data_IF_143315785954
#
_entry.id   IF_143315785954
#
_cell.length_a   1.000
_cell.length_b   1.000
_cell.length_c   1.000
_cell.angle_alpha   90.00
_cell.angle_beta   90.00
_cell.angle_gamma   90.00
#
_symmetry.space_group_name_H-M   'P 1'
#
loop_
_entity.id
_entity.type
_entity.pdbx_description
1 polymer ?
#
# COMPACT_ATOMS: atom_id res chain seq x y z
N UNK A 1 1.51 20.48 -1.15
CA UNK A 1 2.30 21.03 -1.93
C UNK A 1 2.53 22.32 -1.51
N UNK A 2 3.68 22.82 -1.73
CA UNK A 2 4.10 24.16 -1.70
C UNK A 2 3.97 25.34 -2.97
N UNK A 3 3.62 26.15 -2.68
CA UNK A 3 3.26 27.17 -3.83
C UNK A 3 3.53 28.66 -3.59
N UNK A 4 3.61 29.29 -4.45
CA UNK A 4 3.97 30.85 -4.24
C UNK A 4 3.12 31.47 -4.74
N UNK A 5 3.36 32.90 -4.32
CA UNK A 5 2.06 34.11 -5.13
C UNK A 5 2.42 34.11 -6.50
N UNK A 6 3.40 33.89 -7.61
CA UNK A 6 3.18 33.77 -8.63
C UNK A 6 2.29 32.65 -9.13
N UNK A 7 2.21 31.87 -8.30
CA UNK A 7 1.26 30.44 -8.85
C UNK A 7 -0.11 30.97 -9.16
N UNK A 8 -0.57 30.92 -10.51
CA UNK A 8 -1.96 31.20 -11.38
C UNK A 8 -2.99 30.28 -11.45
N UNK A 9 -2.11 28.73 -11.74
CA UNK A 9 -3.74 27.89 -11.50
C UNK A 9 -2.37 26.89 -10.45
N UNK A 10 -3.24 26.08 -10.12
CA UNK A 10 -3.13 24.67 -9.65
C UNK A 10 -4.04 23.45 -9.17
N UNK A 11 -3.37 22.65 -9.39
CA UNK A 11 -4.25 21.25 -9.49
C UNK A 11 -3.25 20.04 -8.97
N UNK A 12 -4.61 18.97 -8.08
CA UNK A 12 -4.22 17.76 -7.39
C UNK A 12 -4.81 16.78 -8.79
N UNK A 13 -3.64 15.88 -8.72
CA UNK A 13 -4.15 14.45 -9.73
C UNK A 13 -4.09 13.51 -9.29
N UNK A 14 -4.20 12.06 -9.43
CA UNK A 14 -4.54 10.85 -9.31
C UNK A 14 -3.87 10.29 -10.58
N UNK A 15 -2.77 10.18 -10.46
CA UNK A 15 -2.27 9.34 -12.03
C UNK A 15 -2.44 10.19 -13.33
N UNK A 16 -3.78 10.55 -14.23
CA UNK A 16 -4.21 11.14 -14.90
C UNK A 16 -5.37 11.75 -14.94
N UNK A 17 -6.36 11.63 -13.53
CA UNK A 17 -7.04 11.95 -13.05
C UNK A 17 -7.64 13.07 -11.88
N UNK A 18 -7.69 14.20 -12.52
CA UNK A 18 -8.37 15.38 -11.68
C UNK A 18 -9.06 15.14 -10.32
N UNK A 19 -8.21 15.70 -9.04
CA UNK A 19 -9.44 15.81 -8.21
C UNK A 19 -9.55 16.68 -7.68
N UNK A 20 -8.43 17.75 -7.51
CA UNK A 20 -9.54 19.64 -7.56
C UNK A 20 -8.25 20.09 -8.49
N UNK A 21 -9.13 21.27 -9.12
CA UNK A 21 -8.32 22.33 -9.78
C UNK A 21 -8.64 23.80 -8.90
N UNK A 22 -7.56 24.58 -8.13
CA UNK A 22 -8.13 25.80 -7.04
C UNK A 22 -8.96 24.85 -6.41
N UNK A 23 -10.19 25.59 -5.91
CA UNK A 23 -10.88 25.57 -5.05
C UNK A 23 -12.39 24.46 -5.84
N UNK A 24 -12.38 24.37 -6.94
CA UNK A 24 -13.26 23.35 -7.56
C UNK A 24 -12.80 21.40 -7.50
N UNK A 25 -13.67 20.70 -6.75
CA UNK A 25 -13.85 19.17 -6.56
C UNK A 25 -14.30 18.36 -8.11
N UNK A 26 -12.87 18.04 -8.43
CA UNK A 26 -13.34 17.23 -9.91
C UNK A 26 -13.77 15.87 -9.37
N UNK A 27 -12.76 15.49 -8.33
CA UNK A 27 -13.09 14.07 -7.68
C UNK A 27 -14.61 13.67 -7.28
N UNK A 28 -14.86 12.65 -8.00
CA UNK A 28 -16.46 12.10 -7.32
C UNK A 28 -16.28 11.41 -6.10
N UNK A 29 -14.91 10.94 -5.75
CA UNK A 29 -15.07 10.27 -4.51
C UNK A 29 -15.05 11.17 -3.06
N UNK A 30 -15.97 11.07 -2.40
CA UNK A 30 -16.42 11.82 -0.83
C UNK A 30 -15.22 11.75 -0.27
N UNK A 31 -14.14 11.00 -0.22
CA UNK A 31 -12.93 10.78 0.87
C UNK A 31 -12.34 11.82 0.41
N UNK A 32 -12.00 12.46 -0.68
CA UNK A 32 -10.98 13.21 -0.90
C UNK A 32 -11.62 14.96 -1.09
N UNK A 33 -11.30 15.81 0.10
CA UNK A 33 -11.60 16.60 0.68
C UNK A 33 -10.38 18.24 0.33
N UNK A 34 -10.44 19.57 0.08
CA UNK A 34 -9.26 20.36 -0.25
C UNK A 34 -9.32 20.68 1.60
N UNK A 35 -7.79 20.49 1.47
CA UNK A 35 -7.32 21.23 3.57
C UNK A 35 -6.81 22.48 3.34
N UNK A 36 -6.55 22.80 2.08
CA UNK A 36 -5.55 23.90 2.48
C UNK A 36 -5.41 24.66 0.61
N UNK A 37 -5.78 25.94 0.40
CA UNK A 37 -5.72 26.20 -0.73
C UNK A 37 -5.10 28.19 -0.46
N UNK A 38 -3.67 28.26 0.11
CA UNK A 38 -3.32 30.13 0.17
C UNK A 38 -2.19 29.62 -0.63
N UNK A 39 -1.42 31.08 -0.31
CA UNK A 39 -0.47 31.48 -1.34
C UNK A 39 0.77 30.83 -0.94
N UNK A 40 0.84 30.20 0.22
CA UNK A 40 2.11 28.84 0.37
C UNK A 40 1.65 27.98 0.68
N UNK A 41 0.47 27.13 0.27
CA UNK A 41 0.19 26.10 0.54
C UNK A 41 -1.23 25.63 -0.20
N UNK A 42 -0.86 24.64 -1.15
CA UNK A 42 -1.89 23.52 -1.98
C UNK A 42 -2.16 22.21 -1.39
N UNK A 43 -3.07 21.85 -0.63
CA UNK A 43 -3.23 20.42 -0.16
C UNK A 43 -4.45 19.77 0.14
N UNK A 44 -4.74 18.82 -0.31
CA UNK A 44 -6.05 18.09 -0.20
C UNK A 44 -5.80 16.77 1.03
N UNK A 45 -6.65 16.13 1.79
CA UNK A 45 -6.66 14.83 2.12
C UNK A 45 -7.21 13.73 1.85
N UNK A 46 -7.11 12.79 2.03
CA UNK A 46 -8.03 11.37 1.05
C UNK A 46 -8.38 10.80 2.84
N UNK A 47 -9.67 10.38 3.39
CA UNK A 47 -10.65 9.95 4.24
C UNK A 47 -10.30 8.78 3.75
N UNK A 48 -10.19 8.08 5.02
CA UNK A 48 -10.66 6.62 4.99
C UNK A 48 -9.68 5.97 4.02
N UNK A 49 -7.97 6.19 3.83
CA UNK A 49 -6.93 5.60 2.78
C UNK A 49 -7.81 3.98 2.54
N UNK A 50 -7.54 3.32 0.96
CA UNK A 50 -7.52 1.97 1.06
C UNK A 50 -6.52 1.63 0.59
N UNK A 51 -6.07 0.37 0.12
CA UNK A 51 -4.83 -0.67 -0.48
C UNK A 51 -5.14 0.44 -2.06
N UNK A 52 -6.17 0.56 -2.36
CA UNK A 52 -6.61 0.93 -4.10
C UNK A 52 -5.97 2.04 -4.04
N UNK A 53 -5.70 3.04 -3.06
CA UNK A 53 -5.74 4.36 -3.09
C UNK A 53 -4.17 4.66 -3.31
N UNK A 54 -3.04 3.44 -3.33
CA UNK A 54 -1.30 3.13 -3.22
C UNK A 54 -1.22 3.89 -4.75
N UNK A 55 -0.03 4.70 -4.38
CA UNK A 55 0.00 5.14 -5.75
C UNK A 55 0.40 6.35 -6.07
N UNK A 56 1.02 6.80 -7.51
CA UNK A 56 1.66 8.68 -7.63
C UNK A 56 0.55 9.32 -7.95
N UNK A 57 0.62 10.38 -6.65
CA UNK A 57 -0.06 11.93 -6.71
C UNK A 57 0.52 12.47 -7.12
N UNK A 58 0.30 13.67 -8.42
CA UNK A 58 0.77 14.77 -8.56
C UNK A 58 -0.18 16.54 -8.28
N UNK A 59 0.89 17.24 -7.83
CA UNK A 59 0.81 18.16 -7.71
C UNK A 59 1.21 19.08 -8.99
N UNK A 60 0.04 19.92 -9.77
CA UNK A 60 0.56 20.46 -10.79
C UNK A 60 0.33 22.27 -10.69
N UNK A 61 1.32 23.47 -10.67
CA UNK A 61 1.25 24.15 -10.66
C UNK A 61 1.30 24.98 -11.77
N UNK A 62 0.93 26.29 -12.33
CA UNK A 62 1.35 27.10 -13.34
C UNK A 62 1.94 28.04 -12.72
N UNK A 63 2.85 28.45 -13.17
CA UNK A 63 3.42 29.67 -12.54
C UNK A 63 4.33 30.47 -14.10
N UNK A 64 3.96 31.82 -14.45
CA UNK A 64 4.38 32.62 -15.46
C UNK A 64 4.67 31.57 -16.96
N UNK A 65 3.55 30.90 -17.10
CA UNK A 65 3.62 30.31 -18.58
C UNK A 65 4.52 29.05 -18.47
N UNK A 66 4.89 28.50 -17.20
CA UNK A 66 6.18 27.91 -16.99
C UNK A 66 5.02 26.51 -15.72
N UNK A 67 4.82 25.56 -16.52
CA UNK A 67 4.29 24.52 -16.11
C UNK A 67 5.30 23.95 -14.84
N UNK A 68 5.21 23.62 -13.69
CA UNK A 68 5.78 22.37 -11.86
C UNK A 68 4.94 21.65 -12.31
N UNK A 69 5.91 20.55 -12.04
CA UNK A 69 5.03 19.49 -11.06
C UNK A 69 5.47 19.11 -10.23
N UNK A 70 4.98 18.84 -8.88
CA UNK A 70 5.46 17.83 -7.86
C UNK A 70 5.02 16.81 -7.47
N UNK A 71 5.85 15.53 -7.69
CA UNK A 71 4.99 14.19 -7.55
C UNK A 71 5.34 14.10 -6.32
N UNK A 72 4.25 13.05 -5.57
CA UNK A 72 4.48 11.96 -4.34
C UNK A 72 4.14 10.78 -4.39
N UNK A 73 4.60 9.49 -3.97
CA UNK A 73 3.79 8.31 -3.96
C UNK A 73 3.41 8.13 -2.77
N UNK A 74 2.17 7.56 -2.94
CA UNK A 74 1.35 7.49 -1.47
C UNK A 74 1.42 5.83 -1.72
N UNK A 75 2.15 5.72 -0.26
CA UNK A 75 2.23 4.36 0.18
C UNK A 75 1.29 3.87 1.41
N UNK A 76 0.23 2.67 0.97
CA UNK A 76 -0.85 2.36 2.38
C UNK A 76 -0.45 1.17 2.40
N UNK A 77 -0.44 1.11 4.14
CA UNK A 77 0.18 0.28 5.00
C UNK A 77 -1.27 -0.34 5.67
N UNK A 78 -1.39 -1.65 5.22
CA UNK A 78 -2.41 -2.62 6.15
C UNK A 78 -2.12 -3.34 7.00
N UNK A 79 -3.13 -4.27 7.64
CA UNK A 79 -2.60 -5.14 8.70
C UNK A 79 -2.09 -6.36 7.61
N UNK A 80 -1.01 -7.04 7.79
CA UNK A 80 -0.74 -8.48 7.13
C UNK A 80 -2.17 -8.98 6.80
N UNK A 81 -1.60 -9.88 5.71
CA UNK A 81 -3.47 -10.69 5.52
C UNK A 81 -2.37 -12.61 4.96
N UNK A 82 -3.01 -13.18 6.05
CA UNK A 82 -2.98 -14.72 5.80
C UNK A 82 -3.53 -15.25 4.28
N UNK A 83 -3.66 -15.37 3.35
CA UNK A 83 -4.11 -16.33 2.32
C UNK A 83 -3.87 -17.99 2.50
N UNK A 84 -5.25 -18.75 2.71
CA UNK A 84 -4.89 -19.99 2.31
C UNK A 84 -4.99 -20.44 0.84
N UNK A 85 -5.11 -19.98 0.09
CA UNK A 85 -5.19 -20.80 -1.26
C UNK A 85 -3.24 -20.82 -1.02
N UNK A 86 -2.69 -21.79 -1.02
CA UNK A 86 -1.39 -22.19 -1.61
C UNK A 86 -0.55 -21.24 -0.90
N UNK A 87 -0.54 -21.08 0.74
CA UNK A 87 0.31 -20.88 1.13
C UNK A 87 1.40 -19.37 0.75
N UNK A 88 0.58 -18.23 0.26
CA UNK A 88 1.08 -17.34 -0.40
C UNK A 88 0.70 -16.07 1.02
N UNK A 89 1.95 -15.93 1.79
CA UNK A 89 1.87 -15.26 3.12
C UNK A 89 1.99 -13.60 1.95
N UNK A 90 1.16 -12.85 2.50
CA UNK A 90 0.85 -11.06 1.86
C UNK A 90 2.05 -10.29 2.89
N UNK A 91 3.00 -9.87 2.55
CA UNK A 91 3.94 -9.34 3.67
C UNK A 91 4.06 -7.84 3.48
N UNK A 92 3.32 -6.44 4.18
CA UNK A 92 3.18 -5.37 3.90
C UNK A 92 5.04 -4.60 4.25
N UNK A 93 5.20 -3.74 3.06
CA UNK A 93 6.17 -3.07 2.72
C UNK A 93 7.13 -2.40 3.61
N UNK A 94 7.40 -3.17 4.96
CA UNK A 94 8.36 -2.62 5.72
C UNK A 94 8.89 -4.41 6.55
N UNK A 95 10.03 -4.85 5.83
CA UNK A 95 10.32 -6.20 5.57
C UNK A 95 9.87 -6.66 7.05
N UNK A 96 9.98 -8.12 6.46
CA UNK A 96 9.35 -9.19 7.90
C UNK A 96 10.06 -9.39 9.06
N UNK A 97 10.71 -9.16 9.87
CA UNK A 97 11.11 -10.56 10.89
C UNK A 97 9.92 -11.29 11.00
N UNK A 98 9.94 -12.29 10.02
CA UNK A 98 9.18 -13.65 10.09
C UNK A 98 9.63 -14.29 11.56
N UNK A 99 8.95 -14.15 12.49
CA UNK A 99 8.85 -14.98 13.96
C UNK A 99 7.72 -16.01 13.66
N UNK A 100 8.14 -17.03 13.04
CA UNK A 100 7.85 -18.53 13.59
C UNK A 100 6.52 -19.10 12.22
N UNK A 101 6.49 -19.90 11.31
CA UNK A 101 5.99 -21.03 11.26
C UNK A 101 6.44 -21.82 12.82
N UNK A 102 5.23 -22.25 13.12
CA UNK A 102 5.08 -23.37 13.92
C UNK A 102 5.37 -25.17 13.82
N UNK A 103 6.06 -24.95 12.50
CA UNK A 103 6.67 -26.32 12.34
C UNK A 103 8.11 -26.38 12.18
N UNK A 104 9.08 -26.98 12.83
CA UNK A 104 10.65 -27.12 12.77
C UNK A 104 10.42 -27.17 10.55
N UNK A 105 11.65 -26.97 10.67
CA UNK A 105 12.31 -26.91 9.22
C UNK A 105 11.57 -28.01 8.44
N UNK A 106 11.01 -28.76 7.86
CA UNK A 106 10.84 -30.31 7.55
C UNK A 106 11.81 -30.23 5.83
N UNK A 107 12.24 -31.30 5.91
CA UNK A 107 12.90 -31.94 4.42
C UNK A 107 12.05 -31.54 3.52
N UNK A 108 11.71 -31.15 2.56
CA UNK A 108 10.90 -30.91 1.48
C UNK A 108 10.24 -29.12 1.69
N UNK A 109 10.38 -28.52 2.74
CA UNK A 109 9.93 -26.98 2.32
C UNK A 109 10.95 -26.35 1.72
N UNK A 110 10.57 -25.21 1.20
CA UNK A 110 10.94 -23.89 0.92
C UNK A 110 10.55 -22.94 1.28
N UNK A 111 11.39 -21.56 1.80
CA UNK A 111 10.49 -20.46 1.90
C UNK A 111 11.06 -19.84 1.43
N UNK A 112 10.70 -18.58 0.29
CA UNK A 112 10.94 -17.73 -0.37
C UNK A 112 10.15 -16.13 0.22
N UNK A 113 11.06 -15.13 0.22
CA UNK A 113 10.57 -13.80 0.96
C UNK A 113 10.81 -12.96 0.04
N UNK A 114 9.82 -12.05 0.05
CA UNK A 114 9.77 -11.02 -1.05
C UNK A 114 9.17 -9.73 -0.36
N UNK A 115 9.36 -8.64 -0.82
CA UNK A 115 9.29 -7.31 -0.31
C UNK A 115 7.45 -7.50 -0.49
N UNK A 116 6.77 -7.93 -0.88
CA UNK A 116 5.05 -7.62 -0.78
C UNK A 116 4.61 -8.98 -0.27
N UNK A 117 4.99 -10.32 -0.20
CA UNK A 117 5.06 -11.45 0.36
C UNK A 117 5.86 -12.57 0.67
N UNK A 118 6.25 -13.79 1.47
CA UNK A 118 6.76 -14.68 1.70
C UNK A 118 5.81 -16.24 1.39
N UNK A 119 6.49 -16.99 0.74
CA UNK A 119 5.87 -17.88 0.09
C UNK A 119 6.21 -19.19 0.51
N UNK A 120 5.58 -20.43 0.93
CA UNK A 120 5.69 -21.39 1.47
C UNK A 120 5.68 -22.58 0.41
N UNK A 121 6.68 -23.42 -0.26
CA UNK A 121 6.26 -24.20 -0.98
C UNK A 121 6.81 -25.89 -0.27
N UNK A 122 6.08 -26.75 -0.36
CA UNK A 122 6.42 -28.01 -0.05
C UNK A 122 6.62 -28.98 -1.80
N UNK A 123 8.10 -29.75 -1.37
CA UNK A 123 8.11 -30.47 -2.41
C UNK A 123 8.47 -32.08 -1.86
N UNK A 124 7.83 -33.08 -2.71
CA UNK A 124 7.92 -34.54 -2.70
C UNK A 124 7.00 -34.84 -1.34
N UNK A 125 5.83 -33.99 -1.42
CA UNK A 125 4.98 -34.22 -0.18
C UNK A 125 4.78 -35.87 0.17
N UNK A 126 4.45 -36.31 1.19
CA UNK A 126 4.19 -37.58 1.95
C UNK A 126 3.08 -37.96 3.07
N UNK A 127 2.57 -38.95 3.33
CA UNK A 127 1.28 -38.52 4.23
C UNK A 127 1.96 -38.10 5.62
N UNK A 128 3.73 -38.02 5.49
CA UNK A 128 4.02 -37.87 7.28
C UNK A 128 3.89 -36.05 7.08
N UNK A 129 3.36 -35.24 5.89
CA UNK A 129 3.49 -34.08 5.86
C UNK A 129 1.59 -33.71 5.88
N UNK A 130 0.77 -34.39 6.23
CA UNK A 130 -0.53 -34.15 6.85
C UNK A 130 -0.35 -33.30 7.82
N UNK A 131 -1.09 -32.60 8.02
CA UNK A 131 -1.26 -31.71 9.43
C UNK A 131 -1.60 -30.06 9.37
N UNK A 132 -1.88 -29.51 10.37
CA UNK A 132 -2.19 -28.32 10.63
C UNK A 132 -1.31 -27.65 10.21
N UNK A 133 -1.09 -26.54 9.04
CA UNK A 133 0.13 -25.40 8.61
C UNK A 133 -0.98 -23.83 9.10
N UNK A 134 -0.09 -23.67 10.08
CA UNK A 134 -0.48 -22.12 10.48
C UNK A 134 0.42 -20.78 9.75
N UNK A 135 -0.28 -19.94 9.17
CA UNK A 135 0.32 -19.07 8.76
C UNK A 135 0.11 -17.99 10.06
N UNK A 136 1.21 -17.33 10.19
CA UNK A 136 1.21 -16.11 11.15
C UNK A 136 2.01 -15.07 10.33
N UNK A 137 1.44 -13.50 10.57
CA UNK A 137 2.13 -12.66 9.70
C UNK A 137 2.08 -11.60 10.87
N UNK A 138 2.66 -10.70 10.94
CA UNK A 138 3.03 -9.54 11.76
C UNK A 138 3.89 -8.47 10.76
N UNK A 139 3.02 -7.39 11.64
CA UNK A 139 3.98 -6.31 11.27
C UNK A 139 3.60 -5.09 12.11
N UNK A 140 3.81 -3.80 12.10
CA UNK A 140 3.94 -2.58 13.14
C UNK A 140 2.39 -2.06 13.64
N UNK A 141 1.59 -2.67 12.43
CA UNK A 141 -0.27 -2.63 12.07
C UNK A 141 -0.72 -3.57 12.78
N UNK A 142 -0.30 -4.67 13.19
CA UNK A 142 -0.80 -5.97 13.63
C UNK A 142 -0.37 -7.53 13.69
N UNK A 143 -1.27 -8.45 13.78
CA UNK A 143 -1.14 -9.63 13.41
C UNK A 143 -2.53 -9.87 12.64
N UNK A 144 -1.86 -11.36 11.92
CA UNK A 144 -3.17 -12.00 11.28
C UNK A 144 -2.70 -13.25 11.49
N UNK A 145 -3.50 -14.32 11.54
CA UNK A 145 -3.41 -15.56 11.54
C UNK A 145 -4.45 -16.53 10.80
N UNK A 146 -3.80 -17.59 9.94
CA UNK A 146 -4.72 -18.78 9.46
C UNK A 146 -4.01 -19.72 8.96
N UNK A 147 -5.15 -21.11 9.52
CA UNK A 147 -4.45 -22.28 9.79
C UNK A 147 -5.58 -23.00 8.38
N UNK A 148 -4.39 -23.77 7.49
CA UNK A 148 -4.84 -24.89 6.14
C UNK A 148 -4.78 -26.37 6.80
N UNK A 149 -4.96 -27.26 6.78
CA UNK A 149 -5.20 -28.40 6.88
C UNK A 149 -4.92 -28.67 5.43
N UNK A 150 -3.64 -29.65 5.11
CA UNK A 150 -2.81 -30.16 3.75
C UNK A 150 -3.21 -31.67 4.03
#
# INVERSE_FOLDING_TARGET
CAVDSRVTRVAWLNRSTILYTGNDKWSIDPRVVLIANTKSSYSIEIQNVDIYDEGPYTCSVQTDNHPKTSRVHLIVQGKPVCSSDVAVILVADDGPEVWGLLSEPRKGMKVENRETYSRVTFFNVSEQDYGNYTCVAMNRLGHSNASVIL
#
